data_IF_313804630397
#
_entry.id   IF_313804630397
#
_cell.length_a   1.000
_cell.length_b   1.000
_cell.length_c   1.000
_cell.angle_alpha   90.00
_cell.angle_beta   90.00
_cell.angle_gamma   90.00
#
_symmetry.space_group_name_H-M   'P 1'
#
loop_
_entity.id
_entity.type
_entity.pdbx_description
1 polymer ?
#
# COMPACT_ATOMS: atom_id res chain seq x y z
N UNK A 1 4.06 -1.63 29.48
CA UNK A 1 4.53 -1.01 28.51
C UNK A 1 4.93 -2.18 27.49
N UNK A 2 5.51 -3.48 28.03
CA UNK A 2 6.18 -4.30 26.94
C UNK A 2 5.68 -5.16 25.71
N UNK A 3 4.70 -4.96 26.02
CA UNK A 3 3.61 -6.00 25.48
C UNK A 3 4.28 -6.08 23.77
N UNK A 4 4.56 -5.21 22.84
CA UNK A 4 5.34 -5.05 21.56
C UNK A 4 6.68 -4.52 21.44
N UNK A 5 7.26 -4.95 22.71
CA UNK A 5 9.02 -4.16 22.58
C UNK A 5 9.91 -4.55 21.67
N UNK A 6 9.42 -5.99 21.45
CA UNK A 6 10.03 -7.32 20.04
C UNK A 6 10.13 -6.54 19.05
N UNK A 7 8.90 -6.05 18.58
CA UNK A 7 8.59 -5.57 17.54
C UNK A 7 9.13 -4.46 16.99
N UNK A 8 9.84 -3.51 18.22
CA UNK A 8 9.91 -2.10 18.28
C UNK A 8 11.28 -2.05 17.47
N UNK A 9 11.67 -1.20 16.53
CA UNK A 9 13.10 -1.18 16.02
C UNK A 9 13.88 -0.38 16.35
N UNK A 10 14.84 -1.20 17.06
CA UNK A 10 15.98 -0.39 17.61
C UNK A 10 16.71 0.67 17.61
N UNK A 11 17.15 0.86 16.47
CA UNK A 11 17.62 1.70 15.51
C UNK A 11 16.76 3.18 15.75
N UNK A 12 15.21 3.21 15.22
CA UNK A 12 14.63 4.35 15.73
C UNK A 12 13.42 4.64 16.18
N UNK A 13 13.65 3.22 16.96
CA UNK A 13 11.91 3.17 17.86
C UNK A 13 10.92 3.36 17.81
N UNK A 14 10.61 2.56 16.33
CA UNK A 14 9.45 3.00 15.61
C UNK A 14 9.03 1.50 15.87
N UNK A 15 7.25 1.30 15.93
CA UNK A 15 7.05 -0.20 15.71
C UNK A 15 5.64 -0.12 14.68
N UNK A 16 6.79 -0.53 13.08
CA UNK A 16 5.94 -0.40 12.37
C UNK A 16 5.03 -1.55 11.75
N UNK A 17 4.52 -2.36 12.16
CA UNK A 17 3.55 -3.23 12.05
C UNK A 17 1.90 -2.68 13.40
N UNK A 18 2.15 -1.59 13.99
CA UNK A 18 0.78 -1.09 15.12
C UNK A 18 0.69 0.01 14.20
N UNK A 19 -0.86 0.52 14.44
CA UNK A 19 -1.53 2.08 13.57
C UNK A 19 -0.24 2.90 14.59
N UNK A 20 0.09 3.93 13.97
CA UNK A 20 0.60 5.28 14.61
C UNK A 20 -0.83 5.45 15.92
N UNK A 21 -0.16 5.93 16.75
CA UNK A 21 -1.00 6.28 18.43
C UNK A 21 -1.46 8.13 17.98
N UNK A 22 -2.29 8.57 17.33
CA UNK A 22 -2.56 9.84 17.38
C UNK A 22 -1.89 10.49 18.77
N UNK A 23 -1.25 11.65 18.40
CA UNK A 23 -1.06 12.65 19.88
C UNK A 23 -2.48 12.99 20.48
N UNK A 24 -1.82 12.89 21.76
CA UNK A 24 -2.91 13.42 22.47
C UNK A 24 -3.42 14.93 22.80
N UNK A 25 -4.37 14.94 22.29
CA UNK A 25 -5.27 16.12 21.85
C UNK A 25 -6.27 16.51 23.12
N UNK A 26 -5.86 17.69 23.69
CA UNK A 26 -6.98 18.12 25.08
C UNK A 26 -8.12 18.44 24.29
N UNK A 27 -9.55 17.36 24.62
CA UNK A 27 -10.36 16.93 24.04
C UNK A 27 -11.63 18.06 24.51
N UNK A 28 -11.87 19.32 23.90
CA UNK A 28 -12.89 20.47 23.99
C UNK A 28 -14.00 19.58 24.07
N UNK A 29 -15.28 19.74 24.49
CA UNK A 29 -16.99 19.58 24.71
C UNK A 29 -16.62 19.63 23.35
N UNK A 30 -16.82 20.54 22.27
CA UNK A 30 -16.99 20.58 20.63
C UNK A 30 -16.77 19.49 20.26
N UNK A 31 -15.21 19.13 20.67
CA UNK A 31 -14.75 17.70 19.53
C UNK A 31 -15.30 16.22 19.95
N UNK A 32 -16.26 16.35 21.33
CA UNK A 32 -16.37 15.02 21.91
C UNK A 32 -17.87 14.81 21.20
N UNK A 33 -18.62 16.23 21.12
CA UNK A 33 -19.77 15.82 20.69
C UNK A 33 -19.59 15.29 19.29
N UNK A 34 -18.80 16.11 17.93
CA UNK A 34 -18.57 15.55 17.13
C UNK A 34 -18.26 14.60 16.41
N UNK A 35 -17.33 13.92 17.47
CA UNK A 35 -17.01 12.55 17.78
C UNK A 35 -18.21 11.91 18.02
N UNK A 36 -19.27 11.96 19.06
CA UNK A 36 -20.37 10.98 18.77
C UNK A 36 -21.61 11.00 17.43
N UNK A 37 -21.67 12.32 16.95
CA UNK A 37 -22.31 12.48 15.84
C UNK A 37 -21.36 11.45 14.60
N UNK A 38 -20.55 11.69 14.45
CA UNK A 38 -19.36 11.05 13.74
C UNK A 38 -19.89 9.33 14.10
N UNK A 39 -19.54 8.70 15.13
CA UNK A 39 -20.08 7.49 15.37
C UNK A 39 -21.04 7.02 15.08
N UNK A 40 -22.27 7.21 15.02
CA UNK A 40 -23.41 6.92 14.29
C UNK A 40 -23.43 7.11 12.21
N UNK A 41 -23.26 8.46 12.84
CA UNK A 41 -23.27 9.33 11.08
C UNK A 41 -21.85 8.02 10.06
N UNK A 42 -21.30 7.61 11.11
CA UNK A 42 -19.70 7.01 9.98
C UNK A 42 -19.82 5.77 9.44
N UNK A 43 -20.74 4.89 10.45
CA UNK A 43 -20.87 3.54 10.01
C UNK A 43 -22.08 3.87 8.60
N UNK A 44 -22.80 4.37 9.10
CA UNK A 44 -23.69 4.75 7.62
C UNK A 44 -23.07 5.07 6.60
N UNK A 45 -22.63 6.26 6.55
CA UNK A 45 -21.89 6.73 5.60
C UNK A 45 -20.69 5.81 4.80
N UNK A 46 -20.12 4.59 5.76
CA UNK A 46 -19.27 3.66 5.32
C UNK A 46 -20.18 2.51 4.45
N UNK A 47 -21.39 2.09 5.15
CA UNK A 47 -22.29 1.43 4.53
C UNK A 47 -22.52 1.65 3.17
N UNK A 48 -23.19 3.37 3.21
CA UNK A 48 -23.63 3.49 1.50
C UNK A 48 -22.38 3.13 0.68
N UNK A 49 -20.73 3.70 0.88
CA UNK A 49 -19.54 4.04 0.57
C UNK A 49 -19.50 2.36 0.15
N UNK A 50 -19.71 1.31 0.83
CA UNK A 50 -19.71 0.16 0.65
C UNK A 50 -20.16 -0.35 -0.68
N UNK A 51 -21.33 -0.46 -0.40
CA UNK A 51 -22.01 -0.90 -1.01
C UNK A 51 -22.20 -0.08 -2.53
N UNK A 52 -21.47 1.22 -2.94
CA UNK A 52 -21.24 2.15 -4.31
C UNK A 52 -19.90 1.59 -4.46
N UNK A 53 -18.85 0.78 -3.70
CA UNK A 53 -17.70 0.13 -4.22
C UNK A 53 -18.14 -1.09 -4.52
N UNK A 54 -19.12 -1.98 -4.29
CA UNK A 54 -19.40 -3.13 -4.79
C UNK A 54 -20.12 -3.24 -6.25
N UNK A 55 -21.26 -2.03 -6.25
CA UNK A 55 -21.96 -2.01 -7.52
C UNK A 55 -20.50 -1.49 -8.24
N UNK A 56 -19.62 -0.38 -8.46
CA UNK A 56 -18.80 0.18 -9.09
C UNK A 56 -17.75 -1.14 -9.69
N UNK A 57 -17.59 -2.18 -8.32
CA UNK A 57 -16.52 -3.07 -8.33
C UNK A 57 -17.06 -4.29 -9.64
N UNK A 58 -18.68 -4.32 -9.49
CA UNK A 58 -19.77 -5.78 -10.44
C UNK A 58 -19.55 -5.09 -11.96
N UNK A 59 -19.59 -3.62 -11.68
CA UNK A 59 -19.79 -2.91 -13.10
C UNK A 59 -18.46 -3.11 -14.30
N UNK A 60 -17.30 -3.01 -13.08
CA UNK A 60 -16.14 -2.85 -14.05
C UNK A 60 -15.86 -4.35 -14.59
N UNK A 61 -15.89 -5.31 -13.18
CA UNK A 61 -16.19 -6.98 -14.26
C UNK A 61 -16.72 -7.05 -15.51
N UNK A 62 -18.20 -6.68 -15.00
CA UNK A 62 -19.25 -7.03 -16.01
C UNK A 62 -18.43 -6.23 -17.31
N UNK A 63 -18.01 -4.83 -17.85
CA UNK A 63 -17.98 -4.00 -18.98
C UNK A 63 -16.11 -4.87 -19.57
N UNK A 64 -15.38 -4.78 -18.15
CA UNK A 64 -14.07 -4.96 -18.52
C UNK A 64 -14.02 -6.56 -18.75
N UNK A 65 -14.31 -7.25 -18.72
CA UNK A 65 -14.13 -9.13 -18.73
C UNK A 65 -15.50 -9.10 -19.89
N UNK A 66 -16.72 -9.23 -19.48
CA UNK A 66 -17.21 -9.65 -20.53
C UNK A 66 -17.93 -8.73 -21.77
N UNK A 67 -18.16 -7.30 -21.74
CA UNK A 67 -18.01 -6.72 -22.77
C UNK A 67 -16.36 -6.85 -23.66
N UNK A 68 -15.17 -6.52 -22.65
CA UNK A 68 -14.18 -6.68 -23.36
C UNK A 68 -13.50 -8.48 -23.88
N UNK A 69 -13.93 -9.07 -23.56
CA UNK A 69 -13.91 -10.40 -24.30
C UNK A 69 -14.49 -11.12 -26.09
N UNK A 70 -15.76 -10.16 -26.20
CA UNK A 70 -16.08 -9.58 -27.21
C UNK A 70 -15.35 -9.08 -28.31
N UNK A 71 -14.27 -8.04 -27.77
CA UNK A 71 -13.15 -7.57 -28.58
C UNK A 71 -11.88 -8.08 -28.54
N UNK A 72 -11.30 -8.48 -29.64
CA UNK A 72 -10.04 -9.16 -30.75
C UNK A 72 -9.05 -8.21 -30.35
N UNK A 73 -7.51 -8.90 -29.94
CA UNK A 73 -6.49 -7.78 -29.72
C UNK A 73 -5.82 -7.03 -29.46
N UNK A 74 -5.19 -6.32 -30.04
CA UNK A 74 -4.83 -5.04 -29.31
C UNK A 74 -6.08 -3.76 -29.31
N UNK A 75 -7.29 -3.87 -29.38
CA UNK A 75 -8.62 -2.92 -29.29
C UNK A 75 -9.02 -3.55 -27.54
N UNK A 76 -8.66 -5.15 -27.49
CA UNK A 76 -9.31 -5.56 -26.03
C UNK A 76 -8.22 -4.85 -24.85
N UNK A 77 -7.31 -4.64 -25.20
CA UNK A 77 -6.34 -3.74 -24.23
C UNK A 77 -6.33 -2.08 -24.20
N UNK A 78 -6.74 -1.44 -25.25
CA UNK A 78 -6.85 -0.46 -24.57
C UNK A 78 -8.58 -0.22 -24.22
N UNK A 79 -9.24 -1.20 -24.67
CA UNK A 79 -10.25 -0.61 -23.80
C UNK A 79 -10.69 -1.36 -22.50
N UNK A 80 -10.04 -2.61 -21.98
CA UNK A 80 -9.43 -2.96 -20.83
C UNK A 80 -9.07 -1.78 -19.67
N UNK A 81 -7.41 -1.07 -20.60
CA UNK A 81 -7.35 -0.10 -19.99
C UNK A 81 -8.11 1.51 -19.67
N UNK A 82 -8.81 2.23 -20.71
CA UNK A 82 -9.72 2.81 -20.53
C UNK A 82 -10.64 2.65 -19.16
N UNK A 83 -11.16 2.08 -19.72
CA UNK A 83 -12.41 1.59 -18.40
C UNK A 83 -12.13 0.67 -16.74
N UNK A 84 -10.72 0.38 -16.88
CA UNK A 84 -9.88 0.76 -15.39
C UNK A 84 -9.68 1.49 -14.85
N UNK A 85 -8.90 2.68 -15.92
CA UNK A 85 -8.69 4.00 -15.46
C UNK A 85 -9.92 4.87 -14.79
N UNK A 86 -10.91 4.51 -15.51
CA UNK A 86 -12.49 5.40 -14.95
C UNK A 86 -13.01 4.57 -13.77
N UNK A 87 -13.20 3.10 -14.08
CA UNK A 87 -13.69 2.78 -12.62
C UNK A 87 -12.68 2.64 -11.27
N UNK A 88 -11.35 2.68 -11.50
CA UNK A 88 -10.17 3.01 -10.79
C UNK A 88 -10.04 4.43 -9.42
N UNK A 89 -10.50 5.08 -10.96
CA UNK A 89 -10.79 6.73 -10.43
C UNK A 89 -11.84 7.23 -9.72
N UNK A 90 -13.56 6.20 -10.08
CA UNK A 90 -14.08 5.77 -9.27
C UNK A 90 -14.22 5.62 -7.81
N UNK A 91 -13.65 4.65 -7.77
CA UNK A 91 -13.75 4.01 -7.24
C UNK A 91 -12.42 4.62 -5.90
N UNK A 92 -11.29 5.60 -6.14
CA UNK A 92 -10.59 5.85 -5.27
C UNK A 92 -11.42 7.42 -5.03
N UNK A 93 -12.31 7.91 -5.74
CA UNK A 93 -13.15 8.98 -5.16
C UNK A 93 -13.93 9.15 -4.14
N UNK A 94 -14.92 7.33 -4.42
CA UNK A 94 -15.80 7.30 -3.15
C UNK A 94 -15.08 6.84 -2.10
N UNK A 95 -14.06 6.56 -2.22
CA UNK A 95 -12.61 6.11 -1.04
C UNK A 95 -12.33 7.63 -0.51
N UNK A 96 -12.98 8.65 -0.86
CA UNK A 96 -12.17 9.76 -0.38
C UNK A 96 -11.32 10.43 -0.83
N UNK A 97 -10.84 9.87 -2.09
CA UNK A 97 -9.07 10.25 -2.39
C UNK A 97 -9.41 11.08 -3.66
N UNK A 98 -10.10 12.32 -3.51
CA UNK A 98 -10.15 13.11 -4.49
C UNK A 98 -9.17 13.95 -5.12
N UNK A 99 -8.49 14.01 -3.99
CA UNK A 99 -6.95 15.33 -5.08
C UNK A 99 -5.94 14.47 -4.58
N UNK A 100 -4.94 13.70 -5.05
CA UNK A 100 -3.85 12.88 -4.71
C UNK A 100 -2.45 13.84 -5.31
N UNK A 101 -2.15 14.34 -4.74
CA UNK A 101 -0.69 15.11 -4.86
C UNK A 101 0.55 14.40 -5.06
N UNK A 102 0.73 14.57 -6.35
CA UNK A 102 1.99 13.93 -6.61
C UNK A 102 3.20 14.74 -7.06
N UNK A 103 4.55 14.23 -6.28
CA UNK A 103 5.72 15.46 -6.18
C UNK A 103 6.82 14.40 -6.96
N UNK A 104 7.37 14.94 -8.00
CA UNK A 104 8.80 14.64 -8.55
C UNK A 104 9.64 15.01 -7.65
N UNK A 105 10.47 13.99 -6.49
CA UNK A 105 11.64 14.23 -6.31
C UNK A 105 13.03 14.14 -6.49
N UNK A 106 13.82 15.00 -6.96
CA UNK A 106 15.10 15.22 -6.99
C UNK A 106 15.89 14.34 -6.59
N UNK A 107 16.62 13.07 -6.61
CA UNK A 107 17.60 12.62 -6.13
C UNK A 107 18.78 13.05 -5.60
N UNK A 108 19.14 14.23 -6.22
CA UNK A 108 20.35 15.09 -6.60
C UNK A 108 20.03 16.14 -5.32
N UNK A 109 20.80 16.06 -4.02
CA UNK A 109 20.75 16.85 -3.37
C UNK A 109 21.91 17.65 -3.31
N UNK A 110 21.35 19.02 -3.55
CA UNK A 110 21.97 20.47 -4.21
C UNK A 110 21.82 20.93 -5.31
N UNK A 111 21.18 20.76 -6.51
CA UNK A 111 20.85 21.15 -8.13
C UNK A 111 19.69 21.92 -7.63
N UNK A 112 19.32 23.20 -6.77
CA UNK A 112 18.07 23.84 -6.55
C UNK A 112 18.55 24.96 -8.01
N UNK A 113 17.61 25.49 -8.66
CA UNK A 113 17.71 26.26 -9.81
C UNK A 113 18.42 26.27 -11.09
N UNK A 114 17.97 25.48 -11.31
CA UNK A 114 17.86 25.93 -13.22
C UNK A 114 15.96 25.36 -13.90
N UNK A 115 15.28 26.48 -14.37
CA UNK A 115 14.48 26.87 -15.04
C UNK A 115 13.13 26.03 -14.46
N UNK A 116 12.48 27.50 -13.61
CA UNK A 116 11.24 27.38 -14.05
C UNK A 116 10.77 28.33 -15.41
N UNK A 117 9.91 27.08 -16.24
CA UNK A 117 9.25 27.66 -17.14
C UNK A 117 9.18 26.57 -18.14
N UNK A 118 8.03 25.91 -17.69
CA UNK A 118 6.56 25.11 -18.80
C UNK A 118 6.31 24.13 -18.45
N UNK A 119 4.82 23.98 -18.27
CA UNK A 119 3.68 22.73 -18.03
C UNK A 119 3.96 22.26 -17.06
N UNK A 120 3.22 22.94 -16.10
CA UNK A 120 2.49 22.69 -15.07
C UNK A 120 1.21 20.79 -15.32
N UNK A 121 1.48 20.78 -16.73
CA UNK A 121 0.47 19.62 -17.03
C UNK A 121 1.60 18.32 -17.62
N UNK A 122 2.61 18.08 -17.66
CA UNK A 122 3.82 17.02 -18.03
C UNK A 122 4.08 16.48 -16.93
N UNK A 123 3.28 15.18 -16.92
CA UNK A 123 4.37 13.92 -16.52
C UNK A 123 5.72 13.78 -17.40
N UNK A 124 6.38 14.06 -16.93
CA UNK A 124 7.57 14.15 -17.40
C UNK A 124 8.41 12.80 -17.33
N UNK A 125 7.79 11.97 -16.89
CA UNK A 125 8.50 10.63 -17.32
C UNK A 125 8.60 10.00 -18.52
N UNK A 126 9.76 9.69 -19.55
CA UNK A 126 9.29 8.93 -20.28
C UNK A 126 8.54 7.73 -20.69
N UNK A 127 7.11 7.99 -21.32
CA UNK A 127 6.24 7.16 -20.88
C UNK A 127 6.67 5.64 -19.96
N UNK A 128 6.24 5.50 -19.22
CA UNK A 128 6.52 3.87 -18.81
C UNK A 128 5.94 2.81 -19.73
N UNK A 129 7.06 2.04 -20.02
CA UNK A 129 6.77 0.96 -21.07
C UNK A 129 6.65 -0.41 -20.28
N UNK A 130 6.09 -1.27 -21.18
CA UNK A 130 6.58 -2.52 -21.34
C UNK A 130 7.36 -3.33 -20.73
N UNK A 131 7.81 -3.69 -19.79
CA UNK A 131 9.06 -4.46 -19.30
C UNK A 131 9.89 -3.33 -18.32
N UNK A 132 9.35 -2.12 -17.93
CA UNK A 132 9.96 -1.34 -16.93
C UNK A 132 9.44 -1.51 -15.44
N UNK A 133 10.51 -1.36 -14.55
CA UNK A 133 10.13 -1.98 -13.13
C UNK A 133 9.71 -0.36 -12.33
N UNK A 134 8.81 -0.46 -11.89
CA UNK A 134 8.40 0.48 -10.71
C UNK A 134 8.36 -0.22 -9.75
N UNK A 135 9.16 0.64 -8.65
CA UNK A 135 9.76 -0.09 -7.24
C UNK A 135 8.92 0.83 -6.25
N UNK A 136 8.24 0.38 -5.56
CA UNK A 136 7.26 1.17 -4.14
C UNK A 136 7.05 0.64 -3.37
N UNK A 137 6.86 1.35 -2.11
CA UNK A 137 6.49 1.29 -0.55
C UNK A 137 5.12 0.32 -0.95
N UNK A 138 5.21 0.06 0.23
CA UNK A 138 3.38 -1.01 0.26
C UNK A 138 2.82 -0.52 2.05
N UNK A 139 1.80 0.15 1.74
CA UNK A 139 1.31 0.58 3.30
C UNK A 139 -0.20 0.51 3.13
N UNK A 140 -0.69 0.06 1.75
CA UNK A 140 -2.29 0.56 1.92
C UNK A 140 -2.60 -0.82 0.52
N UNK A 141 -3.81 -1.32 0.59
CA UNK A 141 -4.48 -1.27 -1.19
C UNK A 141 -4.32 -0.28 -1.73
N UNK A 142 -4.75 0.70 -0.70
CA UNK A 142 -4.86 2.28 -1.77
C UNK A 142 -3.96 2.28 -2.41
N UNK A 143 -2.90 1.79 -2.46
CA UNK A 143 -1.16 1.48 -2.99
C UNK A 143 -1.72 1.13 -4.26
N UNK A 144 -2.07 -0.35 -4.12
CA UNK A 144 -2.32 -0.70 -5.64
C UNK A 144 -3.42 -0.41 -6.01
N UNK A 145 -4.29 0.23 -5.58
CA UNK A 145 -5.54 0.59 -6.36
C UNK A 145 -5.17 2.16 -7.34
N UNK A 146 -4.06 3.11 -6.25
CA UNK A 146 -3.80 4.00 -7.26
C UNK A 146 -2.59 3.25 -8.57
N UNK A 147 -1.43 2.17 -8.21
CA UNK A 147 -0.60 2.00 -9.47
C UNK A 147 -1.30 1.77 -10.45
N UNK A 148 -2.69 0.47 -10.04
CA UNK A 148 -3.39 0.25 -11.13
C UNK A 148 -3.60 0.84 -12.13
N UNK A 149 -4.46 2.35 -10.98
CA UNK A 149 -4.98 3.69 -11.98
C UNK A 149 -4.11 4.40 -12.62
N UNK A 150 -3.07 4.46 -12.29
CA UNK A 150 -2.00 5.47 -13.08
C UNK A 150 -0.94 5.00 -14.28
N UNK A 151 -0.68 3.44 -14.09
CA UNK A 151 -0.43 2.39 -15.09
C UNK A 151 -1.26 1.82 -15.86
N UNK A 152 -2.40 1.83 -15.54
CA UNK A 152 -3.95 1.05 -16.63
C UNK A 152 -4.27 -0.41 -16.45
N UNK A 153 -2.68 -1.11 -17.03
CA UNK A 153 -2.26 -2.63 -16.30
C UNK A 153 -0.86 -2.76 -15.97
N UNK A 154 -0.58 -2.39 -14.75
CA UNK A 154 0.40 -2.93 -14.13
C UNK A 154 0.31 -4.30 -13.99
N UNK A 155 1.52 -5.09 -13.77
CA UNK A 155 1.41 -6.35 -13.51
C UNK A 155 2.47 -6.31 -12.05
N UNK A 156 1.36 -7.11 -10.95
CA UNK A 156 2.36 -7.21 -9.53
C UNK A 156 2.36 -8.07 -10.09
N UNK A 157 3.62 -8.06 -8.50
CA UNK A 157 4.26 -9.10 -7.64
C UNK A 157 4.17 -9.24 -6.50
N UNK A 158 4.09 -10.36 -5.78
CA UNK A 158 4.26 -11.13 -4.49
C UNK A 158 6.31 -11.12 -4.17
N UNK A 159 6.74 -10.81 -3.46
CA UNK A 159 8.02 -10.95 -3.12
C UNK A 159 7.90 -12.39 -2.23
N UNK A 160 8.80 -13.19 -2.30
CA UNK A 160 9.29 -13.91 -1.01
C UNK A 160 10.35 -13.43 -0.27
N UNK A 161 10.76 -14.52 0.84
CA UNK A 161 11.35 -14.24 1.56
C UNK A 161 13.12 -13.67 1.29
N UNK A 162 13.25 -14.96 0.23
CA UNK A 162 14.91 -14.89 -0.67
C UNK A 162 14.90 -14.13 -1.77
N UNK A 163 13.68 -13.20 -2.19
CA UNK A 163 14.43 -12.20 -3.13
C UNK A 163 13.60 -13.00 -4.12
N UNK A 164 13.29 -14.10 -4.65
CA UNK A 164 12.10 -14.43 -5.91
C UNK A 164 10.56 -13.29 -5.91
N UNK A 165 10.07 -13.79 -7.05
CA UNK A 165 8.99 -12.87 -7.54
C UNK A 165 8.02 -13.93 -8.05
N UNK A 166 6.79 -13.46 -7.42
CA UNK A 166 5.87 -14.57 -8.04
C UNK A 166 4.61 -13.00 -9.34
N UNK A 167 4.59 -13.37 -10.08
CA UNK A 167 3.70 -12.48 -11.20
C UNK A 167 1.94 -12.91 -10.45
N UNK A 168 1.57 -11.84 -10.04
CA UNK A 168 0.30 -11.79 -9.43
C UNK A 168 -1.16 -11.36 -10.25
N UNK A 169 -2.07 -11.60 -9.87
CA UNK A 169 -2.77 -9.89 -10.56
C UNK A 169 -3.59 -8.97 -9.64
N UNK A 170 -4.35 -8.49 -10.07
CA UNK A 170 -4.66 -7.08 -9.13
C UNK A 170 -5.58 -7.54 -7.99
N UNK A 171 -6.56 -8.31 -7.93
CA UNK A 171 -7.25 -8.94 -7.26
C UNK A 171 -6.44 -9.42 -5.85
N UNK A 172 -5.17 -10.73 -6.35
CA UNK A 172 -4.55 -11.29 -5.94
C UNK A 172 -3.97 -10.33 -4.56
N UNK A 173 -3.51 -9.61 -5.57
CA UNK A 173 -2.40 -7.97 -4.78
C UNK A 173 -3.23 -7.19 -3.77
N UNK A 174 -4.60 -6.90 -4.09
CA UNK A 174 -5.64 -6.19 -3.08
C UNK A 174 -5.86 -7.10 -1.75
N UNK A 175 -5.75 -8.45 -2.04
CA UNK A 175 -6.62 -9.44 -0.88
C UNK A 175 -4.87 -10.00 -0.14
N UNK A 176 -3.69 -9.40 -0.75
CA UNK A 176 -2.33 -9.61 0.12
C UNK A 176 -2.33 -9.11 1.32
N UNK A 177 -2.92 -7.67 1.01
CA UNK A 177 -2.38 -6.66 1.53
C UNK A 177 -3.62 -6.73 3.54
N UNK A 178 -4.34 -7.87 3.15
CA UNK A 178 -4.72 -8.07 4.00
C UNK A 178 -4.60 -9.70 5.14
N UNK A 179 -3.59 -10.35 3.82
CA UNK A 179 -3.33 -11.73 4.43
C UNK A 179 -1.99 -11.50 5.39
N UNK A 180 -1.56 -12.90 5.49
CA UNK A 180 -0.17 -13.14 6.07
C UNK A 180 0.66 -12.92 4.94
N UNK A 181 1.68 -12.41 4.99
CA UNK A 181 3.49 -12.33 4.55
C UNK A 181 3.63 -13.87 4.23
N UNK A 182 4.15 -14.16 2.80
CA UNK A 182 4.41 -15.75 2.70
C UNK A 182 5.58 -16.06 3.25
N UNK A 183 5.67 -17.24 3.89
CA UNK A 183 6.94 -17.81 4.44
C UNK A 183 8.02 -18.75 3.64
N UNK A 184 8.61 -19.25 3.61
CA UNK A 184 9.68 -20.04 2.93
C UNK A 184 8.94 -21.37 2.81
N UNK A 185 7.93 -22.08 3.60
CA UNK A 185 7.38 -23.05 3.05
C UNK A 185 6.22 -22.65 2.03
N UNK A 186 5.64 -21.61 1.89
CA UNK A 186 5.03 -21.35 1.15
C UNK A 186 5.45 -20.58 -0.37
N UNK A 187 7.00 -20.84 -0.13
CA UNK A 187 7.89 -20.18 -1.12
C UNK A 187 8.47 -21.70 -2.31
N UNK A 188 8.54 -23.01 -0.84
CA UNK A 188 9.15 -24.14 -1.84
C UNK A 188 7.55 -24.67 -2.36
N UNK A 189 6.25 -24.63 -1.86
CA UNK A 189 5.23 -25.04 -2.55
C UNK A 189 4.99 -24.26 -3.84
N UNK A 190 5.34 -22.87 -4.11
CA UNK A 190 4.84 -22.26 -5.33
C UNK A 190 6.09 -22.39 -6.33
N UNK A 191 7.58 -23.02 -5.58
CA UNK A 191 8.49 -22.76 -6.31
C UNK A 191 8.69 -22.78 -8.41
N UNK A 192 7.65 -23.34 -8.95
CA UNK A 192 7.18 -23.51 -10.39
C UNK A 192 7.01 -22.16 -10.65
N UNK A 193 6.05 -21.53 -9.95
CA UNK A 193 5.93 -19.92 -10.34
C UNK A 193 6.75 -19.31 -10.11
N UNK A 194 7.62 -19.16 -9.22
CA UNK A 194 8.70 -18.12 -8.96
C UNK A 194 9.86 -18.10 -10.35
N UNK A 195 9.73 -17.20 -10.06
CA UNK A 195 11.00 -16.32 -10.42
C UNK A 195 11.68 -15.23 -10.68
N UNK A 196 12.92 -14.99 -11.41
CA UNK A 196 13.85 -13.54 -11.23
C UNK A 196 13.19 -12.89 -11.20
N UNK A 197 13.49 -11.21 -11.01
CA UNK A 197 12.56 -9.88 -11.34
C UNK A 197 13.19 -9.91 -12.67
N UNK A 198 14.08 -10.33 -13.60
CA UNK A 198 14.42 -10.41 -14.48
C UNK A 198 13.99 -11.17 -16.15
N UNK A 199 13.89 -12.26 -15.20
CA UNK A 199 12.88 -13.42 -16.51
C UNK A 199 11.57 -12.48 -16.82
N UNK A 200 11.00 -12.14 -14.89
CA UNK A 200 9.87 -11.55 -15.35
C UNK A 200 9.64 -9.97 -16.52
N UNK A 201 10.75 -9.11 -16.26
CA UNK A 201 11.01 -8.51 -17.08
C UNK A 201 11.08 -8.67 -18.53
N UNK A 202 11.51 -9.53 -18.77
CA UNK A 202 11.80 -9.86 -19.83
C UNK A 202 10.55 -10.32 -20.94
N UNK A 203 9.75 -11.43 -19.97
CA UNK A 203 8.57 -11.79 -20.53
C UNK A 203 7.63 -10.79 -20.45
N UNK A 204 7.64 -9.72 -19.47
CA UNK A 204 7.04 -8.73 -19.38
C UNK A 204 7.04 -8.05 -20.98
N UNK A 205 8.16 -7.62 -21.27
CA UNK A 205 8.68 -6.89 -22.68
C UNK A 205 8.06 -7.69 -23.84
N UNK A 206 8.33 -8.67 -23.89
CA UNK A 206 8.16 -9.69 -25.00
C UNK A 206 6.44 -9.99 -25.58
N UNK A 207 5.26 -9.99 -23.95
CA UNK A 207 4.31 -10.16 -24.18
C UNK A 207 3.42 -9.20 -24.53
N UNK A 208 4.43 -7.71 -23.96
CA UNK A 208 3.92 -6.34 -23.80
C UNK A 208 2.91 -6.62 -22.60
N UNK A 209 3.18 -7.03 -21.76
CA UNK A 209 1.87 -7.32 -20.50
C UNK A 209 2.02 -5.60 -20.05
N UNK A 210 2.57 -5.22 -20.22
CA UNK A 210 2.91 -3.61 -19.25
C UNK A 210 3.95 -3.07 -18.26
N UNK A 211 3.98 -2.64 -17.40
CA UNK A 211 5.05 -2.15 -16.17
C UNK A 211 5.20 -3.30 -15.21
N UNK A 212 5.94 -3.57 -14.52
CA UNK A 212 5.86 -4.50 -13.54
C UNK A 212 6.35 -3.24 -12.38
N UNK A 213 5.49 -3.72 -11.09
CA UNK A 213 4.92 -3.25 -9.73
C UNK A 213 5.68 -3.94 -9.07
N UNK A 214 6.75 -3.78 -8.22
CA UNK A 214 7.70 -4.30 -7.05
C UNK A 214 7.38 -3.46 -5.78
N UNK A 215 7.17 -4.23 -4.92
CA UNK A 215 6.85 -4.23 -3.41
C UNK A 215 7.95 -4.70 -2.94
N UNK A 216 9.23 -4.06 -3.00
CA UNK A 216 10.37 -4.84 -2.17
C UNK A 216 10.46 -5.39 -0.70
N UNK A 217 9.11 -4.24 -0.06
CA UNK A 217 8.89 -4.94 1.95
C UNK A 217 8.52 -6.31 1.90
N UNK A 218 7.82 -6.53 0.46
CA UNK A 218 7.39 -8.28 0.86
C UNK A 218 5.58 -8.23 1.38
N UNK A 219 5.32 -6.92 2.33
CA UNK A 219 4.09 -6.97 3.06
C UNK A 219 3.90 -5.37 3.10
N UNK A 220 2.27 -5.02 3.52
CA UNK A 220 2.11 -3.74 4.28
C UNK A 220 2.95 -3.18 5.41
N UNK A 221 3.00 -2.00 5.67
CA UNK A 221 3.61 -1.16 7.11
C UNK A 221 2.83 -0.19 7.03
N UNK A 222 2.95 0.13 8.28
CA UNK A 222 2.06 1.53 8.61
C UNK A 222 2.74 2.79 8.28
N UNK A 223 3.65 2.94 6.99
CA UNK A 223 3.78 4.21 6.52
C UNK A 223 4.78 5.30 7.20
N UNK A 224 5.12 4.86 8.36
CA UNK A 224 6.52 5.12 9.34
C UNK A 224 7.54 5.01 8.89
N UNK A 225 8.10 3.73 8.70
CA UNK A 225 9.51 3.90 8.38
C UNK A 225 9.36 2.59 7.30
N UNK A 226 10.09 2.24 6.05
CA UNK A 226 10.44 1.20 5.43
C UNK A 226 10.67 -0.10 6.10
N UNK A 227 9.92 -0.90 5.68
CA UNK A 227 10.81 -2.46 6.36
C UNK A 227 12.04 -2.90 5.52
N UNK A 228 12.42 -3.57 6.15
CA UNK A 228 13.99 -4.37 5.30
C UNK A 228 13.41 -5.11 4.14
N UNK A 229 14.01 -4.30 2.79
CA UNK A 229 13.64 -4.78 1.69
C UNK A 229 14.50 -5.96 1.25
N UNK A 230 13.85 -6.87 0.62
CA UNK A 230 14.13 -8.43 0.12
C UNK A 230 14.52 -8.30 -0.92
N UNK A 231 15.80 -9.26 -1.05
CA UNK A 231 16.89 -9.12 -2.31
C UNK A 231 16.53 -9.43 -3.51
N UNK A 232 15.41 -8.80 -3.90
CA UNK A 232 14.89 -8.87 -4.75
C UNK A 232 15.70 -8.26 -6.50
N UNK A 233 16.47 -7.18 -6.06
CA UNK A 233 17.28 -6.93 -6.82
C UNK A 233 18.35 -7.12 -7.04
N UNK A 234 19.12 -8.53 -6.61
CA UNK A 234 20.29 -9.55 -6.63
C UNK A 234 20.38 -9.68 -7.67
N UNK A 235 19.99 -9.80 -8.99
CA UNK A 235 20.28 -10.20 -10.40
C UNK A 235 20.44 -8.61 -11.25
N UNK A 236 20.33 -7.62 -10.52
CA UNK A 236 21.24 -6.05 -11.36
C UNK A 236 22.52 -5.51 -10.87
N UNK A 237 23.31 -6.10 -11.85
CA UNK A 237 24.58 -4.87 -10.92
C UNK A 237 24.02 -3.46 -11.14
N UNK A 238 24.56 -2.38 -10.33
CA UNK A 238 24.21 -1.14 -10.21
C UNK A 238 25.04 -0.63 -11.90
N UNK A 239 25.88 -0.70 -12.17
CA UNK A 239 26.19 -0.40 -13.93
C UNK A 239 25.42 -1.21 -14.77
N UNK A 240 24.63 -1.99 -14.95
CA UNK A 240 23.09 -2.30 -16.02
C UNK A 240 22.19 -1.45 -15.90
N UNK A 241 22.31 -0.37 -17.21
CA UNK A 241 21.10 0.39 -17.52
C UNK A 241 20.02 -0.02 -17.69
N UNK A 242 19.67 -1.81 -18.21
CA UNK A 242 18.75 -2.03 -18.89
C UNK A 242 17.45 -2.26 -17.90
N UNK A 243 17.64 -2.08 -17.08
CA UNK A 243 16.72 -2.50 -15.86
C UNK A 243 15.30 -1.15 -15.66
N UNK A 244 15.48 0.20 -16.15
CA UNK A 244 14.56 0.70 -16.29
C UNK A 244 14.11 0.90 -15.02
N UNK A 245 14.41 1.51 -14.16
CA UNK A 245 13.50 1.61 -12.49
C UNK A 245 12.98 3.16 -12.71
N UNK A 246 11.98 2.84 -12.01
CA UNK A 246 10.62 3.84 -11.37
C UNK A 246 10.51 3.58 -10.21
N UNK A 247 11.16 4.83 -9.43
CA UNK A 247 11.20 5.00 -7.95
C UNK A 247 9.90 5.73 -7.60
N UNK A 248 8.82 4.71 -7.20
CA UNK A 248 7.32 5.40 -6.25
C UNK A 248 7.36 5.61 -5.22
N UNK A 249 6.81 6.69 -4.05
CA UNK A 249 7.12 6.57 -2.58
C UNK A 249 5.25 6.67 -2.45
N UNK A 250 4.60 6.49 -1.18
CA UNK A 250 3.33 6.72 -0.67
C UNK A 250 3.84 7.23 0.57
N UNK A 251 3.16 8.36 0.54
CA UNK A 251 3.17 8.68 2.16
C UNK A 251 1.41 9.43 2.71
N UNK A 252 1.26 8.54 3.66
CA UNK A 252 -0.02 8.63 3.74
C UNK A 252 0.23 10.15 5.20
N UNK A 253 -0.13 11.44 4.85
CA UNK A 253 -0.42 12.21 5.86
C UNK A 253 -1.67 12.04 6.89
N UNK A 254 -1.53 11.47 7.81
CA UNK A 254 -2.87 11.35 8.89
C UNK A 254 -3.50 12.13 9.29
N UNK A 255 -2.95 12.84 9.29
CA UNK A 255 -3.56 14.84 9.66
C UNK A 255 -4.60 15.12 8.73
N UNK A 256 -4.66 14.43 7.34
CA UNK A 256 -5.65 14.64 6.18
C UNK A 256 -6.94 14.21 6.66
N UNK A 257 -7.17 13.21 7.68
CA UNK A 257 -7.81 12.26 7.25
C UNK A 257 -8.55 12.68 8.84
N UNK A 258 -8.33 13.64 9.99
CA UNK A 258 -8.98 13.90 10.75
C UNK A 258 -9.50 15.76 10.35
N UNK A 259 -11.14 16.02 10.46
CA UNK A 259 -11.33 16.84 9.90
C UNK A 259 -10.60 17.93 9.50
N UNK A 260 -10.82 18.68 8.35
CA UNK A 260 -10.03 20.10 8.08
C UNK A 260 -11.32 21.04 9.50
N UNK A 261 -10.03 21.38 10.22
CA UNK A 261 -10.22 22.00 11.36
C UNK A 261 -8.86 22.18 12.31
N UNK A 262 -7.90 22.62 11.52
CA UNK A 262 -7.10 23.64 12.27
C UNK A 262 -5.72 24.53 11.47
N UNK A 263 -6.67 25.67 11.42
CA UNK A 263 -5.91 27.30 11.21
C UNK A 263 -5.29 27.17 12.82
N UNK A 264 -3.69 27.49 13.20
CA UNK A 264 -3.33 28.80 13.13
C UNK A 264 -1.90 28.51 12.62
N UNK A 265 -1.25 27.26 12.51
CA UNK A 265 0.36 27.04 12.72
C UNK A 265 0.87 26.84 11.29
N UNK A 266 0.52 27.88 10.45
CA UNK A 266 1.42 27.66 9.05
C UNK A 266 2.80 27.77 8.79
N UNK A 267 3.32 28.57 10.05
CA UNK A 267 4.89 28.64 9.83
C UNK A 267 5.81 27.38 10.73
N UNK A 268 4.77 26.57 11.62
CA UNK A 268 5.22 25.30 12.40
C UNK A 268 5.18 24.06 11.29
N UNK A 269 3.62 24.58 10.98
CA UNK A 269 3.65 23.38 9.73
C UNK A 269 4.75 23.77 8.70
N UNK A 270 5.37 24.78 8.27
CA UNK A 270 6.05 24.34 7.61
C UNK A 270 7.13 24.24 7.88
N UNK A 271 7.76 24.40 8.44
CA UNK A 271 9.11 23.91 9.97
C UNK A 271 9.14 22.36 9.61
N UNK A 272 7.78 21.72 10.25
CA UNK A 272 7.73 20.33 10.54
C UNK A 272 7.62 19.53 9.38
N UNK A 273 6.95 20.55 7.91
CA UNK A 273 7.07 19.71 6.57
C UNK A 273 8.59 20.00 6.68
N UNK A 274 9.44 21.18 6.74
CA UNK A 274 11.02 20.98 6.22
C UNK A 274 11.73 20.01 7.18
N UNK A 275 11.68 19.76 8.79
CA UNK A 275 12.04 18.58 9.41
C UNK A 275 11.66 16.89 8.89
N UNK A 276 10.36 17.47 8.19
CA UNK A 276 9.82 15.99 7.82
C UNK A 276 10.16 15.37 6.82
N UNK A 277 10.98 16.75 5.72
CA UNK A 277 11.47 16.43 4.68
C UNK A 277 12.57 15.99 4.68
N UNK A 278 13.54 16.51 5.71
CA UNK A 278 14.92 16.05 6.59
C UNK A 278 14.80 14.02 6.93
N UNK A 279 13.65 13.87 7.72
CA UNK A 279 13.42 12.56 7.84
C UNK A 279 13.28 11.28 7.21
N UNK A 280 13.95 11.60 5.77
CA UNK A 280 13.49 10.88 4.40
C UNK A 280 13.78 9.62 5.51
N UNK A 281 12.05 8.43 4.63
CA UNK A 281 11.59 7.15 5.18
C UNK A 281 12.74 6.28 6.03
N UNK A 282 12.70 6.34 7.49
CA UNK A 282 13.89 5.74 8.14
C UNK A 282 13.62 4.13 7.71
N UNK A 283 14.26 3.73 7.14
CA UNK A 283 14.84 2.09 7.42
C UNK A 283 14.54 1.52 8.52
N UNK A 284 13.84 0.37 8.77
CA UNK A 284 13.93 -0.61 9.92
C UNK A 284 14.30 -1.77 9.30
N UNK A 285 14.99 -2.55 10.51
CA UNK A 285 15.70 -3.65 10.51
C UNK A 285 14.76 -4.73 10.55
N UNK A 286 13.80 -4.66 10.93
CA UNK A 286 12.30 -5.56 10.26
C UNK A 286 12.00 -5.79 9.24
N UNK A 287 11.60 -7.16 8.71
CA UNK A 287 11.52 -7.48 7.58
C UNK A 287 10.18 -7.99 7.26
N UNK A 288 9.40 -8.49 6.53
CA UNK A 288 8.26 -8.89 6.19
C UNK A 288 7.70 -10.52 7.36
N UNK A 289 9.69 -11.19 7.43
CA UNK A 289 9.00 -12.17 8.10
C UNK A 289 8.67 -12.29 9.85
N UNK A 290 9.64 -10.58 10.43
CA UNK A 290 9.02 -10.00 11.35
C UNK A 290 7.54 -9.89 11.67
N UNK A 291 7.04 -9.69 10.69
CA UNK A 291 5.86 -9.15 10.54
C UNK A 291 5.05 -10.08 10.65
N UNK A 292 5.29 -11.54 9.65
CA UNK A 292 4.58 -12.98 10.07
C UNK A 292 4.73 -13.49 11.73
N UNK A 293 5.67 -13.14 12.49
CA UNK A 293 5.78 -13.59 13.49
C UNK A 293 5.02 -12.86 14.61
N UNK A 294 4.88 -11.41 14.32
CA UNK A 294 3.87 -10.45 14.88
C UNK A 294 2.48 -10.98 14.63
N UNK A 295 1.90 -11.11 13.48
CA UNK A 295 1.09 -11.51 13.56
C UNK A 295 0.62 -12.71 13.97
N UNK A 296 1.09 -14.15 13.70
CA UNK A 296 0.92 -15.46 14.38
C UNK A 296 1.24 -15.41 16.19
N UNK A 297 2.09 -14.13 16.57
CA UNK A 297 1.87 -13.49 18.36
C UNK A 297 0.61 -13.02 18.48
N UNK A 298 -0.14 -12.02 18.03
CA UNK A 298 -0.79 -11.37 17.79
C UNK A 298 -2.32 -12.65 17.88
N UNK A 299 -2.63 -12.92 16.46
CA UNK A 299 -3.75 -13.69 16.38
C UNK A 299 -3.73 -15.26 17.57
N UNK A 300 -2.67 -15.76 18.25
CA UNK A 300 -2.15 -16.66 18.89
C UNK A 300 -3.24 -15.87 20.63
N UNK A 301 -2.58 -15.18 20.76
CA UNK A 301 -3.12 -13.66 22.40
C UNK A 301 -4.68 -13.63 21.88
N UNK A 302 -5.08 -13.35 21.23
CA UNK A 302 -6.47 -13.29 20.50
C UNK A 302 -7.54 -14.86 20.92
N UNK A 303 -6.89 -15.56 20.83
CA UNK A 303 -6.98 -16.97 20.64
C UNK A 303 -7.12 -17.58 21.75
N UNK A 304 -6.20 -17.42 22.68
CA UNK A 304 -5.82 -17.62 24.66
C UNK A 304 -7.06 -16.41 25.16
N UNK A 305 -7.45 -15.05 24.80
CA UNK A 305 -8.09 -14.34 25.26
C UNK A 305 -9.26 -14.98 25.31
N UNK A 306 -9.53 -15.18 24.47
CA UNK A 306 -11.46 -15.70 23.90
C UNK A 306 -10.99 -17.40 24.72
N UNK A 307 -10.44 -18.32 24.69
CA UNK A 307 -10.50 -19.26 25.80
C UNK A 307 -10.57 -18.86 27.00
N UNK A 308 -10.07 -17.69 27.67
CA UNK A 308 -10.10 -17.55 29.05
C UNK A 308 -11.97 -16.88 29.12
N UNK A 309 -12.27 -16.10 28.61
CA UNK A 309 -13.42 -15.78 28.63
C UNK A 309 -14.52 -16.92 28.49
N UNK A 310 -14.24 -17.74 27.60
CA UNK A 310 -15.01 -18.55 27.52
C UNK A 310 -15.09 -19.90 28.84
N UNK A 311 -13.92 -20.40 29.04
CA UNK A 311 -13.95 -20.32 31.32
C UNK A 311 -14.24 -19.87 31.99
N UNK A 312 -13.97 -18.65 31.80
CA UNK A 312 -15.04 -18.13 32.66
C UNK A 312 -16.58 -17.72 32.68
N UNK A 313 -17.00 -18.02 31.97
CA UNK A 313 -18.41 -17.85 31.32
C UNK A 313 -18.94 -19.03 31.79
N UNK A 314 -18.66 -20.09 31.69
CA UNK A 314 -19.13 -21.77 31.92
C UNK A 314 -18.79 -21.58 33.24
N UNK A 315 -17.66 -20.88 33.93
CA UNK A 315 -17.56 -21.45 35.44
C UNK A 315 -18.71 -20.37 36.12
N UNK A 316 -18.61 -19.00 35.61
CA UNK A 316 -19.95 -18.38 35.77
C UNK A 316 -21.49 -18.68 35.81
N UNK A 317 -21.43 -19.68 35.05
CA UNK A 317 -22.75 -20.25 34.59
C UNK A 317 -22.80 -22.21 35.43
N UNK A 318 -22.09 -22.57 35.77
CA UNK A 318 -21.81 -23.27 37.27
C UNK A 318 -22.04 -22.56 38.63
N UNK A 319 -22.15 -21.77 38.84
CA UNK A 319 -21.61 -21.03 40.33
C UNK A 319 -23.46 -20.64 40.39
N UNK A 320 -24.19 -20.67 38.97
CA UNK A 320 -25.35 -19.81 38.97
C UNK A 320 -26.51 -21.27 39.10
N UNK A 321 -26.36 -22.29 39.15
CA UNK A 321 -26.79 -23.47 39.28
C UNK A 321 -26.78 -23.84 40.61
#
# INVERSE_FOLDING_TARGET
MEKYSRWRDAGTGIQPFLPPVPPRTESSLLSTLSNAVHYIVGPIQGLVKLALVLVLSLLYFLISKVIGTIMVGPLQRIWARLWSTIFLRMILFVSGFFFIKTETISLRRGSSRRNNNNNTNNTSSGGVQSGDIIVANWTSYIDVLYLAYAYGSPVFTQVYPQGQVQRIGFWKALRACTKMPPSLEDQEQEKDQLCSIRELQQQAKENGWGPIVVFPEGTTSNGRALLKFANVFQSFQPSERDGRFHIVSFRYCISSLAGKGASDDLVAGQMAVCLGNMSRLRKTNLSMMDKRDFLEYYHSRDKKSARKQEQQTLRNKKKTK
#
